data_IF_245799086542
#
_entry.id   IF_245799086542
#
_cell.length_a   1.000
_cell.length_b   1.000
_cell.length_c   1.000
_cell.angle_alpha   90.00
_cell.angle_beta   90.00
_cell.angle_gamma   90.00
#
_symmetry.space_group_name_H-M   'P 1'
#
loop_
_entity.id
_entity.type
_entity.pdbx_description
1 polymer ?
#
# COMPACT_ATOMS: atom_id res chain seq x y z
N UNK A 1 -32.93 -66.19 -15.40
CA UNK A 1 -31.96 -66.35 -15.70
C UNK A 1 -31.58 -65.16 -16.69
N UNK A 2 -30.95 -64.53 -15.88
CA UNK A 2 -30.03 -63.58 -16.35
C UNK A 2 -29.29 -62.61 -15.64
N UNK A 3 -28.01 -62.76 -14.48
CA UNK A 3 -27.20 -62.45 -13.55
C UNK A 3 -26.29 -61.35 -13.93
N UNK A 4 -25.83 -60.42 -13.50
CA UNK A 4 -24.67 -59.81 -13.44
C UNK A 4 -25.34 -57.80 -13.14
N UNK A 5 -24.55 -56.86 -12.66
CA UNK A 5 -23.17 -57.07 -11.74
C UNK A 5 -23.47 -56.02 -11.20
N UNK A 6 -23.33 -56.38 -9.90
CA UNK A 6 -22.95 -55.43 -9.09
C UNK A 6 -21.41 -55.04 -9.41
N UNK A 7 -21.60 -53.34 -9.24
CA UNK A 7 -20.57 -52.21 -9.74
C UNK A 7 -20.10 -51.61 -8.48
N UNK A 8 -19.04 -51.48 -7.31
CA UNK A 8 -19.37 -50.13 -6.21
C UNK A 8 -18.88 -49.09 -6.79
N UNK A 9 -19.04 -48.05 -7.54
CA UNK A 9 -18.99 -46.59 -7.57
C UNK A 9 -18.42 -46.40 -6.18
N UNK A 10 -17.05 -46.65 -6.46
CA UNK A 10 -16.10 -45.98 -5.57
C UNK A 10 -15.83 -44.43 -5.87
N UNK A 11 -16.75 -44.08 -5.64
CA UNK A 11 -16.54 -42.35 -5.33
C UNK A 11 -15.22 -42.11 -4.70
N UNK A 12 -14.25 -42.27 -4.81
CA UNK A 12 -13.14 -41.11 -4.50
C UNK A 12 -14.04 -39.98 -3.97
N UNK A 13 -14.23 -39.16 -2.59
CA UNK A 13 -14.69 -38.59 -2.37
C UNK A 13 -12.94 -37.92 -1.82
N UNK A 14 -12.09 -37.18 -2.68
CA UNK A 14 -11.13 -36.59 -2.34
C UNK A 14 -11.53 -35.85 -0.72
N UNK A 15 -10.83 -36.52 -0.03
CA UNK A 15 -10.39 -35.75 1.09
C UNK A 15 -10.22 -34.30 0.69
N UNK A 16 -11.12 -33.15 0.78
CA UNK A 16 -10.57 -31.82 0.74
C UNK A 16 -9.62 -31.66 2.31
N UNK A 17 -8.28 -31.24 2.02
CA UNK A 17 -7.58 -30.73 3.02
C UNK A 17 -7.81 -29.49 3.91
N UNK A 18 -7.33 -29.32 5.22
CA UNK A 18 -7.85 -28.54 5.41
C UNK A 18 -6.95 -27.02 4.67
N UNK A 19 -5.92 -27.41 4.19
CA UNK A 19 -5.05 -26.65 2.90
C UNK A 19 -5.95 -25.98 2.21
N UNK A 20 -6.58 -26.93 1.51
CA UNK A 20 -7.45 -26.43 0.26
C UNK A 20 -8.95 -26.40 1.22
N UNK A 21 -9.20 -26.04 1.81
CA UNK A 21 -10.89 -25.77 2.46
C UNK A 21 -10.12 -24.10 3.02
N UNK A 22 -9.00 -23.88 3.95
CA UNK A 22 -8.45 -22.51 4.06
C UNK A 22 -8.09 -21.60 2.67
N UNK A 23 -7.69 -22.55 1.74
CA UNK A 23 -7.57 -22.12 0.53
C UNK A 23 -8.75 -21.21 -0.35
N UNK A 24 -10.13 -21.94 -0.39
CA UNK A 24 -11.37 -21.96 -0.80
C UNK A 24 -11.97 -20.70 -0.05
N UNK A 25 -11.52 -20.48 1.50
CA UNK A 25 -12.20 -19.55 2.28
C UNK A 25 -11.53 -18.14 2.25
N UNK A 26 -10.56 -17.90 1.48
CA UNK A 26 -9.38 -17.10 1.19
C UNK A 26 -9.77 -16.34 -0.14
N UNK A 27 -10.14 -17.51 -0.86
CA UNK A 27 -10.41 -16.98 -2.07
C UNK A 27 -10.88 -15.33 -2.46
N UNK A 28 -10.46 -14.54 -3.19
CA UNK A 28 -10.74 -13.51 -3.62
C UNK A 28 -12.32 -13.14 -4.20
N UNK A 29 -12.42 -14.65 -4.98
CA UNK A 29 -13.46 -14.87 -5.94
C UNK A 29 -14.99 -14.74 -5.39
N UNK A 30 -15.11 -15.19 -3.77
CA UNK A 30 -15.98 -15.06 -2.99
C UNK A 30 -16.80 -14.07 -2.89
N UNK A 31 -16.05 -12.68 -2.84
CA UNK A 31 -16.20 -11.59 -2.77
C UNK A 31 -16.47 -11.14 -3.62
N UNK A 32 -15.47 -10.92 -4.78
CA UNK A 32 -15.21 -10.00 -5.98
C UNK A 32 -15.71 -10.74 -7.61
N UNK A 33 -16.07 -11.97 -7.31
CA UNK A 33 -16.17 -12.68 -8.13
C UNK A 33 -15.44 -12.81 -9.67
N UNK A 34 -15.35 -13.35 -10.56
CA UNK A 34 -14.60 -13.94 -11.80
C UNK A 34 -13.46 -12.13 -12.33
N UNK A 35 -14.53 -11.44 -11.85
CA UNK A 35 -13.71 -9.88 -12.99
C UNK A 35 -12.44 -9.59 -12.18
N UNK A 36 -11.87 -7.97 -12.90
CA UNK A 36 -10.61 -7.49 -12.34
C UNK A 36 -10.32 -7.03 -11.36
N UNK A 37 -11.54 -7.10 -10.60
CA UNK A 37 -11.74 -6.79 -9.18
C UNK A 37 -11.29 -7.87 -8.43
N UNK A 38 -11.61 -9.10 -8.27
CA UNK A 38 -10.62 -10.35 -8.04
C UNK A 38 -9.24 -10.24 -8.26
N UNK A 39 -8.86 -9.80 -9.52
CA UNK A 39 -7.34 -9.99 -9.57
C UNK A 39 -6.58 -8.67 -8.98
N UNK A 40 -7.34 -7.52 -9.36
CA UNK A 40 -6.77 -6.16 -8.02
C UNK A 40 -6.79 -6.90 -6.79
N UNK A 41 -8.00 -7.31 -6.23
CA UNK A 41 -7.79 -8.16 -4.47
C UNK A 41 -6.76 -8.84 -4.19
N UNK A 42 -5.97 -9.86 -5.37
CA UNK A 42 -4.97 -10.96 -5.48
C UNK A 42 -3.60 -10.02 -5.11
N UNK A 43 -3.76 -9.24 -6.21
CA UNK A 43 -2.77 -8.22 -6.07
C UNK A 43 -2.36 -7.81 -4.91
N UNK A 44 -3.56 -6.88 -4.10
CA UNK A 44 -3.73 -5.98 -2.76
C UNK A 44 -3.21 -7.35 -1.70
N UNK A 45 -3.58 -8.46 -1.80
CA UNK A 45 -3.28 -9.60 -0.76
C UNK A 45 -2.17 -10.39 -0.56
N UNK A 46 -1.61 -10.09 -2.01
CA UNK A 46 0.62 -10.68 -1.91
C UNK A 46 1.21 -8.99 -0.79
N UNK A 47 0.47 -8.08 -0.52
CA UNK A 47 0.77 -7.29 0.00
C UNK A 47 0.74 -7.25 1.47
N UNK A 48 0.03 -8.47 2.18
CA UNK A 48 -0.28 -8.85 3.35
C UNK A 48 0.91 -10.06 3.92
N UNK A 49 1.12 -10.54 5.51
CA UNK A 49 1.96 -11.44 5.92
C UNK A 49 1.35 -11.76 6.80
N UNK A 50 0.68 -12.89 7.23
CA UNK A 50 0.91 -13.22 8.37
C UNK A 50 1.91 -13.98 9.23
N UNK A 51 2.42 -13.62 10.72
CA UNK A 51 3.34 -14.23 11.33
C UNK A 51 3.16 -14.29 12.58
N UNK A 52 3.92 -15.35 13.30
CA UNK A 52 3.84 -15.07 14.96
C UNK A 52 5.38 -14.12 15.64
N UNK A 53 5.20 -13.68 15.88
CA UNK A 53 6.28 -12.10 16.52
C UNK A 53 5.91 -12.13 18.10
N UNK A 54 6.69 -12.11 19.07
CA UNK A 54 6.37 -11.96 19.83
C UNK A 54 5.60 -12.76 20.62
N UNK A 55 4.95 -14.08 20.42
CA UNK A 55 4.16 -14.64 21.00
C UNK A 55 2.75 -14.31 20.58
N UNK A 56 2.41 -13.36 19.86
CA UNK A 56 1.37 -12.87 19.02
C UNK A 56 1.29 -14.02 17.18
N UNK A 57 0.21 -13.72 17.32
CA UNK A 57 -0.46 -13.85 15.87
C UNK A 57 -0.51 -11.99 14.87
N UNK A 58 0.04 -11.99 13.91
CA UNK A 58 0.12 -10.57 13.09
C UNK A 58 -0.15 -10.68 11.84
N UNK A 59 -0.83 -9.90 11.29
CA UNK A 59 -1.15 -9.78 9.66
C UNK A 59 -0.35 -8.09 9.44
N UNK A 60 0.58 -8.22 9.34
CA UNK A 60 1.70 -7.78 8.83
C UNK A 60 1.23 -7.12 7.62
N UNK A 61 0.83 -6.17 7.04
CA UNK A 61 1.21 -5.55 5.66
C UNK A 61 2.67 -4.56 5.34
N UNK A 62 2.69 -4.17 3.83
CA UNK A 62 3.95 -4.22 3.10
C UNK A 62 3.78 -2.05 3.61
N UNK A 63 4.97 -1.99 4.11
CA UNK A 63 5.35 -0.81 4.61
C UNK A 63 5.67 0.38 3.46
N UNK A 64 5.37 1.33 3.64
CA UNK A 64 5.49 2.29 2.42
C UNK A 64 6.80 2.86 2.83
N UNK A 65 7.24 2.60 1.49
CA UNK A 65 8.85 3.25 1.07
C UNK A 65 8.55 4.92 0.73
N UNK A 66 9.46 5.76 1.24
CA UNK A 66 9.26 6.86 1.25
C UNK A 66 9.22 7.85 -0.42
N UNK A 67 9.14 8.91 -0.72
CA UNK A 67 9.10 9.60 -2.13
C UNK A 67 10.31 10.57 -1.43
N UNK A 68 11.15 10.44 -1.09
CA UNK A 68 12.27 11.23 -1.08
C UNK A 68 12.23 12.50 -0.15
N UNK A 69 11.26 12.55 0.30
CA UNK A 69 10.79 13.51 1.31
C UNK A 69 11.60 13.73 2.59
N UNK A 70 11.87 12.63 3.11
CA UNK A 70 12.88 12.53 4.57
C UNK A 70 14.73 12.61 3.91
N UNK A 71 14.45 12.45 2.91
CA UNK A 71 15.96 12.29 1.94
C UNK A 71 16.75 14.18 2.12
N UNK A 72 15.46 14.84 1.59
CA UNK A 72 15.85 16.16 1.74
C UNK A 72 16.25 16.95 2.42
N UNK A 73 16.39 16.63 3.89
CA UNK A 73 17.16 17.08 5.22
C UNK A 73 18.76 16.14 5.19
N UNK A 74 19.29 15.91 4.53
CA UNK A 74 20.60 14.67 5.02
C UNK A 74 21.35 14.66 3.48
N UNK A 75 22.67 14.90 3.64
CA UNK A 75 23.44 14.82 2.59
C UNK A 75 23.60 12.84 1.65
N UNK A 76 22.89 12.26 2.29
CA UNK A 76 23.22 10.99 2.21
C UNK A 76 21.92 10.44 1.71
N UNK A 77 21.47 9.83 0.69
CA UNK A 77 20.61 8.98 -0.30
C UNK A 77 20.52 7.68 1.00
N UNK A 78 19.60 7.17 1.00
CA UNK A 78 19.44 6.06 1.79
C UNK A 78 18.37 5.42 0.84
N UNK A 79 18.81 4.57 -0.23
CA UNK A 79 17.80 3.66 -0.66
C UNK A 79 16.85 2.41 0.25
N UNK A 80 15.69 2.86 -0.03
CA UNK A 80 14.79 2.12 0.45
C UNK A 80 15.28 0.41 -0.43
N UNK A 81 14.64 -1.00 -0.05
CA UNK A 81 15.05 -1.96 -0.38
C UNK A 81 14.18 -1.86 -1.61
N UNK A 82 14.25 -1.88 -3.38
CA UNK A 82 13.91 -2.26 -4.53
C UNK A 82 13.48 -0.68 -4.64
N UNK A 83 13.94 0.12 -4.03
CA UNK A 83 13.58 1.97 -4.66
C UNK A 83 12.45 2.27 -4.42
N UNK A 84 11.57 1.65 -3.24
CA UNK A 84 9.90 1.86 -3.60
C UNK A 84 9.24 1.28 -4.19
N UNK A 85 9.81 0.22 -5.07
CA UNK A 85 8.86 -0.46 -6.58
C UNK A 85 9.37 -2.10 -6.84
N UNK A 86 10.11 -2.78 -5.62
CA UNK A 86 9.76 -3.58 -5.53
C UNK A 86 8.67 -4.53 -5.19
N UNK A 87 8.49 -5.61 -6.01
CA UNK A 87 7.10 -6.53 -6.10
C UNK A 87 6.81 -7.22 -4.63
N UNK A 88 6.27 -7.82 -4.24
CA UNK A 88 5.64 -8.10 -2.75
C UNK A 88 6.30 -9.17 -2.94
N UNK A 89 6.75 -10.06 -3.48
CA UNK A 89 7.22 -11.60 -3.38
C UNK A 89 8.79 -11.31 -2.83
N UNK A 90 9.49 -10.43 -3.67
CA UNK A 90 10.88 -10.00 -3.13
C UNK A 90 11.30 -9.44 -1.78
N UNK A 91 10.00 -8.49 -2.23
CA UNK A 91 10.23 -7.54 -0.51
C UNK A 91 10.08 -8.68 0.51
N UNK A 92 8.70 -8.73 0.89
CA UNK A 92 8.79 -10.06 1.78
C UNK A 92 9.79 -11.42 2.15
N UNK A 93 10.87 -11.57 1.17
CA UNK A 93 12.28 -12.50 1.82
C UNK A 93 12.81 -11.92 2.33
N UNK A 94 12.67 -10.29 2.07
CA UNK A 94 14.22 -9.74 2.47
C UNK A 94 13.55 -9.13 4.64
N UNK A 95 11.94 -8.71 4.16
CA UNK A 95 11.55 -8.44 5.41
C UNK A 95 11.75 -9.93 6.30
N UNK A 96 11.31 -11.04 5.69
CA UNK A 96 11.56 -11.98 6.80
C UNK A 96 12.59 -12.15 7.44
N UNK A 97 14.04 -11.98 6.57
CA UNK A 97 15.30 -11.90 6.91
C UNK A 97 15.26 -10.58 7.85
N UNK A 98 15.00 -9.70 7.82
CA UNK A 98 15.04 -8.70 8.81
C UNK A 98 14.25 -8.90 9.96
N UNK A 99 13.30 -9.57 9.79
CA UNK A 99 12.37 -9.63 11.35
C UNK A 99 12.93 -11.20 12.09
N UNK A 100 13.36 -12.11 11.76
CA UNK A 100 14.21 -13.09 11.70
C UNK A 100 15.33 -12.69 12.49
N UNK A 101 16.48 -11.76 12.21
CA UNK A 101 17.34 -11.22 13.21
C UNK A 101 17.65 -11.06 14.42
N UNK A 102 18.57 -11.14 14.84
CA UNK A 102 19.36 -11.30 16.48
C UNK A 102 18.52 -9.44 16.94
N UNK A 103 18.93 -8.99 15.88
CA UNK A 103 18.82 -7.02 16.38
C UNK A 103 17.09 -6.68 16.55
N UNK A 104 16.13 -7.50 15.60
CA UNK A 104 14.94 -7.11 15.52
C UNK A 104 14.65 -8.09 17.18
N UNK A 105 14.91 -9.38 17.25
CA UNK A 105 14.47 -9.80 18.55
C UNK A 105 14.67 -8.84 19.88
N UNK A 106 16.19 -8.13 20.43
CA UNK A 106 16.55 -7.45 20.93
C UNK A 106 15.30 -6.07 21.32
N UNK A 107 15.27 -5.93 19.69
CA UNK A 107 14.06 -4.29 19.69
C UNK A 107 12.20 -4.91 20.17
N UNK A 108 12.23 -6.68 20.62
CA UNK A 108 10.83 -7.09 20.59
C UNK A 108 11.20 -7.47 22.08
N UNK A 109 12.00 -7.57 22.81
CA UNK A 109 12.68 -7.57 24.15
C UNK A 109 12.86 -6.18 24.82
N UNK A 110 12.90 -5.11 24.25
CA UNK A 110 13.10 -3.45 24.80
C UNK A 110 11.85 -2.98 24.91
N UNK A 111 10.44 -3.69 23.70
CA UNK A 111 9.37 -3.41 24.17
C UNK A 111 8.36 -3.94 25.20
N UNK A 112 8.99 -4.82 25.49
CA UNK A 112 8.05 -6.02 26.50
C UNK A 112 8.42 -6.06 28.01
N UNK A 113 9.61 -5.23 27.96
CA UNK A 113 10.21 -5.00 29.29
C UNK A 113 9.54 -4.61 30.87
N UNK A 114 7.96 -3.85 30.32
CA UNK A 114 6.97 -3.24 31.45
C UNK A 114 7.25 -1.99 31.67
N UNK A 115 8.28 -1.24 30.82
CA UNK A 115 8.59 0.31 31.99
C UNK A 115 8.61 1.18 29.91
N UNK A 116 7.82 2.81 30.67
CA UNK A 116 7.52 3.57 29.62
C UNK A 116 9.38 4.07 29.30
N UNK A 117 9.12 3.70 27.75
CA UNK A 117 10.00 4.40 27.23
C UNK A 117 10.39 5.20 26.08
N UNK A 118 11.23 6.02 25.68
CA UNK A 118 11.10 6.64 24.29
C UNK A 118 11.99 5.50 23.21
N UNK A 119 11.34 4.92 21.90
CA UNK A 119 12.20 4.51 21.25
C UNK A 119 12.29 5.63 19.92
N UNK A 120 13.65 5.82 19.76
CA UNK A 120 14.67 6.60 18.95
C UNK A 120 15.14 6.05 17.50
N UNK A 121 14.96 6.10 16.34
CA UNK A 121 15.16 5.62 15.38
C UNK A 121 16.20 6.17 14.88
N UNK A 122 17.15 5.69 14.06
CA UNK A 122 18.01 6.50 13.43
C UNK A 122 18.33 5.97 12.10
N UNK A 123 17.28 6.29 11.28
CA UNK A 123 17.11 5.85 9.80
C UNK A 123 18.53 6.22 8.67
N UNK A 124 19.58 7.08 8.98
CA UNK A 124 20.61 7.04 8.36
C UNK A 124 21.58 5.58 8.68
N UNK A 125 21.51 5.44 9.78
CA UNK A 125 22.23 4.13 10.29
C UNK A 125 21.88 2.51 10.67
N UNK A 126 20.51 2.99 10.09
CA UNK A 126 19.08 1.99 10.33
C UNK A 126 19.85 1.02 11.75
N UNK A 127 19.40 2.01 12.76
CA UNK A 127 19.73 1.80 14.47
C UNK A 127 18.56 2.19 14.61
N UNK A 128 18.50 1.93 16.54
CA UNK A 128 17.31 2.28 17.16
C UNK A 128 18.12 2.39 18.64
N UNK A 129 17.44 2.95 19.23
CA UNK A 129 18.12 3.17 20.53
C UNK A 129 16.76 3.18 21.79
N UNK A 130 17.13 3.19 22.61
CA UNK A 130 15.89 3.61 23.97
C UNK A 130 16.59 4.42 25.12
N UNK A 131 15.19 5.93 25.02
CA UNK A 131 15.67 6.49 26.05
C UNK A 131 14.33 6.47 27.53
N UNK A 132 14.52 6.26 28.30
CA UNK A 132 14.19 6.25 29.22
C UNK A 132 14.34 7.30 30.93
N UNK A 133 14.55 8.90 30.15
CA UNK A 133 14.66 9.82 30.78
C UNK A 133 13.44 10.08 30.89
N UNK A 134 13.13 10.54 32.05
CA UNK A 134 11.38 10.94 32.47
C UNK A 134 10.77 12.34 31.75
N UNK A 135 12.01 13.01 31.43
CA UNK A 135 12.01 14.75 30.77
C UNK A 135 11.32 14.16 29.53
N UNK A 136 11.93 13.35 28.51
CA UNK A 136 12.05 13.09 27.45
C UNK A 136 10.69 12.08 27.56
N UNK A 137 10.01 11.15 28.13
CA UNK A 137 9.11 10.38 28.28
C UNK A 137 7.81 11.58 28.48
N UNK A 138 7.43 12.26 29.42
CA UNK A 138 6.70 13.53 30.22
C UNK A 138 6.47 14.30 28.64
N UNK A 139 7.61 15.11 28.11
CA UNK A 139 7.51 15.87 26.92
C UNK A 139 6.91 14.77 25.64
N UNK A 140 7.13 13.53 25.48
CA UNK A 140 6.15 12.93 24.66
C UNK A 140 4.64 13.23 24.46
N UNK A 141 4.66 12.42 26.24
CA UNK A 141 2.93 12.70 26.48
C UNK A 141 2.50 13.70 26.64
N UNK A 142 3.48 14.88 26.64
CA UNK A 142 2.36 16.81 25.97
C UNK A 142 2.09 16.74 24.88
N UNK A 143 2.97 15.99 24.63
CA UNK A 143 2.57 16.20 22.56
C UNK A 143 3.65 16.95 22.11
N UNK A 144 4.75 17.37 23.32
CA UNK A 144 6.08 18.45 22.81
C UNK A 144 7.20 17.29 21.94
N UNK A 145 6.43 16.90 20.64
CA UNK A 145 7.66 15.88 20.03
C UNK A 145 8.83 16.85 19.57
N UNK A 146 10.14 15.81 19.66
CA UNK A 146 11.29 16.52 19.53
C UNK A 146 12.16 15.64 18.46
N UNK A 147 11.19 14.61 18.02
CA UNK A 147 11.86 13.81 16.59
C UNK A 147 12.24 14.38 15.22
N UNK A 148 13.61 14.59 14.99
CA UNK A 148 13.36 14.60 13.57
C UNK A 148 12.90 14.03 11.96
N UNK A 149 12.43 14.62 10.74
CA UNK A 149 12.44 13.28 10.25
C UNK A 149 13.10 11.87 10.01
N UNK A 150 14.64 12.48 9.72
CA UNK A 150 15.15 11.33 10.19
C UNK A 150 15.96 10.13 11.33
N UNK A 151 15.22 10.84 12.52
CA UNK A 151 15.34 10.06 13.66
C UNK A 151 14.28 10.34 14.00
N UNK A 152 12.90 9.41 13.98
CA UNK A 152 11.58 9.40 14.34
C UNK A 152 11.46 8.38 15.95
N UNK A 153 11.01 9.51 16.92
CA UNK A 153 10.68 9.12 18.28
C UNK A 153 9.62 8.58 18.30
N UNK A 154 9.24 7.41 19.37
CA UNK A 154 7.95 7.02 19.37
C UNK A 154 8.14 6.27 20.77
N UNK A 155 6.74 6.71 21.22
CA UNK A 155 6.39 6.46 23.30
C UNK A 155 6.03 5.08 22.55
N UNK A 156 6.75 4.31 23.75
CA UNK A 156 6.58 2.77 23.84
C UNK A 156 5.96 2.49 25.48
N UNK A 157 4.69 1.96 25.72
CA UNK A 157 4.51 1.66 27.01
C UNK A 157 5.04 0.04 27.84
N UNK A 158 5.71 -0.46 26.82
CA UNK A 158 6.55 -1.67 27.53
C UNK A 158 5.33 -2.59 27.63
N UNK A 159 4.61 -2.82 26.73
CA UNK A 159 3.24 -3.93 26.88
C UNK A 159 3.70 -4.97 25.65
N UNK A 160 4.65 -5.05 25.00
CA UNK A 160 5.50 -5.97 23.73
C UNK A 160 4.51 -5.19 22.61
N UNK A 161 5.58 -6.11 21.87
CA UNK A 161 5.18 -5.70 20.11
C UNK A 161 3.71 -5.44 19.66
N UNK A 162 3.15 -4.48 19.26
CA UNK A 162 2.39 -4.32 18.26
C UNK A 162 2.56 -4.39 16.48
N UNK A 163 1.63 -4.07 15.97
CA UNK A 163 1.55 -4.38 14.30
C UNK A 163 2.16 -3.21 13.95
N UNK A 164 1.99 -1.77 15.04
CA UNK A 164 2.61 -0.72 14.52
C UNK A 164 4.15 -0.28 14.74
N UNK A 165 4.39 -1.12 15.81
CA UNK A 165 5.73 -1.22 16.20
C UNK A 165 6.61 -1.82 14.92
N UNK A 166 6.11 -3.11 14.53
CA UNK A 166 6.67 -3.68 13.48
C UNK A 166 6.99 -2.90 11.84
N UNK A 167 5.80 -1.95 11.84
CA UNK A 167 5.84 -1.01 10.51
C UNK A 167 6.98 -0.19 11.12
N UNK A 168 7.04 0.52 11.83
CA UNK A 168 8.04 1.42 12.11
C UNK A 168 9.39 0.72 12.25
N UNK A 169 9.64 -0.35 12.82
CA UNK A 169 10.84 -1.54 12.46
C UNK A 169 11.56 -0.93 11.04
N UNK A 170 10.27 -2.07 10.58
CA UNK A 170 10.59 -2.39 8.81
C UNK A 170 10.89 -1.20 8.38
N UNK A 171 10.09 0.03 8.31
CA UNK A 171 10.39 1.75 7.75
C UNK A 171 11.77 1.97 8.24
N UNK A 172 11.81 2.10 9.38
CA UNK A 172 13.20 2.95 9.75
C UNK A 172 14.44 2.03 9.77
N UNK A 173 14.99 0.96 10.07
CA UNK A 173 15.66 -0.01 10.48
C UNK A 173 15.73 -0.73 8.89
N UNK A 174 14.78 -1.83 8.42
CA UNK A 174 15.09 -2.21 7.18
C UNK A 174 14.79 -1.70 6.60
N UNK A 175 14.44 -0.84 6.12
CA UNK A 175 14.25 0.48 5.08
C UNK A 175 13.90 -0.31 3.74
N UNK A 176 12.56 -1.40 4.44
CA UNK A 176 12.36 -2.14 3.16
C UNK A 176 10.26 -1.76 3.53
N UNK A 177 9.73 -1.48 2.10
CA UNK A 177 8.73 -1.33 1.47
C UNK A 177 7.97 -0.85 0.27
N UNK A 178 7.07 -0.51 -0.61
CA UNK A 178 6.94 0.20 -1.71
C UNK A 178 6.27 0.93 -1.34
N UNK A 179 6.52 2.25 -2.47
CA UNK A 179 5.48 3.90 -2.26
C UNK A 179 4.11 3.75 -3.12
N UNK A 180 3.31 4.79 -3.04
CA UNK A 180 1.78 4.52 -3.48
C UNK A 180 2.58 4.40 -5.50
N UNK A 181 3.36 5.07 -6.18
CA UNK A 181 3.43 4.72 -7.46
C UNK A 181 4.19 3.04 -7.73
N UNK A 182 4.98 2.74 -6.79
CA UNK A 182 5.04 1.06 -7.12
C UNK A 182 3.78 0.04 -6.79
N UNK A 183 3.52 -0.01 -5.94
CA UNK A 183 2.08 -0.30 -5.28
C UNK A 183 1.07 -0.41 -6.71
N UNK A 184 1.02 0.89 -7.16
CA UNK A 184 -0.22 1.13 -8.44
C UNK A 184 0.70 0.21 -9.77
N UNK A 185 2.15 0.11 -9.96
CA UNK A 185 2.61 -0.21 -10.52
C UNK A 185 2.54 -1.90 -10.77
N UNK A 186 2.50 -1.98 -9.09
CA UNK A 186 2.77 -3.64 -9.03
C UNK A 186 1.32 -4.15 -9.48
N UNK A 187 -0.01 -3.36 -9.42
CA UNK A 187 -1.18 -3.68 -9.12
C UNK A 187 -1.64 -3.63 -10.82
N UNK A 188 -0.86 -2.58 -11.46
CA UNK A 188 -0.96 -2.66 -13.20
C UNK A 188 -0.81 -4.47 -13.46
N UNK A 189 0.75 -4.32 -12.94
CA UNK A 189 1.88 -5.28 -13.80
C UNK A 189 0.96 -6.41 -13.61
N UNK A 190 0.35 -7.25 -12.52
CA UNK A 190 -0.32 -8.09 -11.97
C UNK A 190 -1.92 -8.50 -12.52
N UNK A 191 -2.70 -7.31 -13.22
CA UNK A 191 -3.63 -7.21 -13.83
C UNK A 191 -3.21 -7.64 -15.36
N UNK A 192 -1.94 -6.98 -15.78
CA UNK A 192 -1.60 -6.78 -16.91
C UNK A 192 -1.15 -9.05 -17.46
N UNK A 193 -0.40 -9.19 -16.52
CA UNK A 193 0.23 -10.84 -16.53
C UNK A 193 -1.08 -11.76 -16.31
N UNK A 194 -1.86 -11.42 -15.63
CA UNK A 194 -3.66 -12.43 -16.17
C UNK A 194 -3.78 -12.35 -17.37
N UNK A 195 -3.80 -11.31 -18.13
CA UNK A 195 -4.04 -11.26 -19.47
C UNK A 195 -2.85 -11.69 -20.60
N UNK A 196 -1.70 -12.35 -19.71
CA UNK A 196 -0.61 -12.63 -20.42
C UNK A 196 0.58 -11.63 -21.47
N UNK A 197 -0.05 -10.31 -20.24
CA UNK A 197 1.10 -9.65 -20.82
C UNK A 197 2.41 -8.97 -20.09
N UNK A 198 2.93 -8.96 -20.45
CA UNK A 198 4.55 -8.16 -19.74
C UNK A 198 4.52 -6.86 -19.60
N UNK A 199 3.80 -5.85 -18.92
CA UNK A 199 3.76 -4.62 -19.02
C UNK A 199 5.03 -3.78 -18.80
N UNK A 200 5.70 -4.54 -18.06
CA UNK A 200 7.79 -3.87 -18.02
C UNK A 200 7.99 -4.26 -19.43
N UNK A 201 8.12 -5.01 -20.24
CA UNK A 201 8.47 -5.63 -21.35
C UNK A 201 7.35 -4.60 -22.50
N UNK A 202 6.16 -4.39 -22.30
CA UNK A 202 5.40 -3.46 -23.39
C UNK A 202 5.34 -2.24 -23.40
N UNK A 203 6.14 -1.35 -22.08
CA UNK A 203 6.08 -0.35 -21.91
C UNK A 203 7.70 -0.21 -21.72
N UNK A 204 8.07 -0.37 -21.54
CA UNK A 204 9.85 -0.25 -21.39
C UNK A 204 10.19 0.80 -22.36
N UNK A 205 10.41 0.96 -23.63
CA UNK A 205 10.59 2.06 -24.96
C UNK A 205 9.98 3.34 -24.11
N UNK A 206 8.53 3.27 -23.69
CA UNK A 206 7.90 4.51 -23.59
C UNK A 206 8.38 5.11 -22.05
N UNK A 207 8.85 3.97 -20.92
CA UNK A 207 9.49 4.25 -19.54
C UNK A 207 11.31 5.03 -19.65
N UNK A 208 11.72 4.75 -20.95
CA UNK A 208 12.89 4.80 -21.47
C UNK A 208 14.05 4.43 -20.74
N UNK A 209 13.38 2.77 -20.45
CA UNK A 209 14.45 1.89 -19.33
C UNK A 209 15.95 2.14 -19.91
N UNK A 210 16.40 1.99 -19.53
CA UNK A 210 18.29 1.02 -19.90
C UNK A 210 18.15 0.09 -20.07
N UNK A 211 18.97 -1.09 -20.77
CA UNK A 211 18.91 -1.81 -21.42
C UNK A 211 19.40 -3.00 -20.06
N UNK A 212 18.51 -4.02 -19.54
CA UNK A 212 19.11 -4.50 -18.04
C UNK A 212 18.39 -3.89 -16.32
N UNK A 213 17.77 -2.96 -16.87
CA UNK A 213 17.11 -2.05 -15.39
C UNK A 213 15.38 -2.76 -15.45
N UNK A 214 14.92 -2.92 -14.50
CA UNK A 214 13.68 -2.82 -14.30
C UNK A 214 12.97 -2.25 -14.36
N UNK A 215 12.30 -1.73 -15.04
CA UNK A 215 10.74 -1.07 -15.80
C UNK A 215 10.34 -0.51 -14.55
N UNK A 216 10.19 -1.65 -13.41
CA UNK A 216 9.35 -0.64 -12.64
C UNK A 216 9.95 0.48 -11.71
N UNK A 217 11.10 0.34 -11.53
CA UNK A 217 11.76 1.65 -11.53
C UNK A 217 11.63 3.17 -11.60
N UNK A 218 10.74 3.22 -13.27
CA UNK A 218 10.81 3.79 -14.16
C UNK A 218 9.16 4.44 -13.98
N UNK A 219 8.68 3.55 -13.45
CA UNK A 219 7.43 3.65 -13.33
C UNK A 219 6.95 4.74 -11.96
N UNK A 220 6.66 5.90 -11.99
CA UNK A 220 6.47 6.66 -10.83
C UNK A 220 5.40 7.45 -11.64
N UNK A 221 5.19 8.75 -10.80
CA UNK A 221 3.94 9.48 -10.87
C UNK A 221 4.03 10.09 -11.76
N UNK A 222 5.01 11.05 -12.48
CA UNK A 222 5.46 11.46 -13.13
C UNK A 222 5.29 11.13 -14.72
N UNK A 223 5.07 9.32 -14.55
CA UNK A 223 5.14 8.77 -15.85
C UNK A 223 3.50 8.68 -16.07
N UNK A 224 2.76 8.44 -14.88
CA UNK A 224 1.83 9.06 -14.87
C UNK A 224 0.72 9.79 -15.43
N UNK A 225 1.68 10.95 -15.09
CA UNK A 225 0.87 12.45 -15.48
C UNK A 225 1.31 12.49 -17.01
N UNK A 226 2.42 12.00 -17.66
CA UNK A 226 2.97 12.09 -18.94
C UNK A 226 1.85 12.53 -20.05
N UNK A 227 2.46 13.26 -20.91
CA UNK A 227 1.83 13.06 -22.53
C UNK A 227 1.94 11.61 -23.35
N UNK A 228 2.35 10.83 -22.31
CA UNK A 228 2.22 9.46 -23.39
C UNK A 228 1.09 9.12 -23.56
N UNK A 229 0.72 8.63 -25.13
CA UNK A 229 -0.26 8.10 -25.75
C UNK A 229 -0.83 6.86 -25.14
N UNK A 230 0.42 6.36 -24.22
CA UNK A 230 -0.17 4.70 -22.79
C UNK A 230 -1.20 5.28 -21.65
N UNK A 231 -0.94 6.67 -21.80
CA UNK A 231 -1.50 7.34 -20.55
C UNK A 231 -3.22 8.15 -21.04
N UNK A 232 -4.06 6.88 -20.92
CA UNK A 232 -5.37 7.68 -21.11
C UNK A 232 -5.89 8.65 -20.15
N UNK A 233 -6.25 9.83 -20.66
CA UNK A 233 -6.64 10.75 -19.01
C UNK A 233 -8.01 10.74 -19.14
N UNK A 234 -9.11 10.64 -17.88
CA UNK A 234 -10.68 10.04 -17.73
C UNK A 234 -11.08 11.39 -17.56
N UNK A 235 -11.90 11.29 -17.97
CA UNK A 235 -12.71 12.65 -16.84
C UNK A 235 -13.28 12.50 -15.37
N UNK A 236 -12.67 13.10 -15.00
CA UNK A 236 -12.97 12.59 -12.95
C UNK A 236 -14.60 12.22 -12.48
N UNK A 237 -15.34 12.52 -13.56
CA UNK A 237 -16.96 11.72 -13.11
C UNK A 237 -17.46 10.66 -12.82
N UNK A 238 -17.66 10.35 -11.76
CA UNK A 238 -18.45 9.30 -11.16
C UNK A 238 -18.36 7.74 -11.87
N UNK A 239 -19.27 8.52 -12.86
CA UNK A 239 -20.00 7.28 -14.32
C UNK A 239 -18.77 7.36 -15.43
N UNK A 240 -17.63 7.42 -15.05
CA UNK A 240 -16.39 7.46 -16.09
C UNK A 240 -15.54 6.60 -15.56
N UNK A 241 -15.17 6.21 -14.78
CA UNK A 241 -14.44 5.84 -13.35
C UNK A 241 -14.45 4.18 -13.54
N UNK A 242 -13.63 3.85 -13.42
CA UNK A 242 -13.70 1.83 -13.61
C UNK A 242 -12.88 1.47 -12.65
N UNK A 243 -12.81 0.24 -12.53
CA UNK A 243 -11.91 -0.59 -11.94
C UNK A 243 -10.23 -0.76 -12.44
N UNK A 244 -9.30 -0.46 -11.95
CA UNK A 244 -7.29 -0.38 -12.74
C UNK A 244 -7.58 1.17 -12.96
N UNK A 245 -8.48 2.07 -12.67
CA UNK A 245 -8.27 3.43 -13.24
C UNK A 245 -7.16 4.04 -11.81
N UNK A 246 -6.00 5.45 -12.56
CA UNK A 246 -5.48 5.70 -11.34
C UNK A 246 -6.11 7.00 -10.91
N UNK A 247 -5.84 7.06 -9.65
CA UNK A 247 -5.79 8.23 -9.28
C UNK A 247 -4.77 9.13 -8.62
N UNK A 248 -4.99 10.34 -9.39
CA UNK A 248 -3.28 10.94 -9.00
C UNK A 248 -3.33 12.33 -8.07
N UNK A 249 -2.59 12.55 -7.66
CA UNK A 249 -2.91 13.89 -6.12
C UNK A 249 -1.96 14.99 -6.91
N UNK A 250 -2.21 16.19 -6.66
CA UNK A 250 -1.12 17.16 -6.78
C UNK A 250 -0.24 17.26 -5.42
N UNK A 251 0.62 17.49 -5.81
CA UNK A 251 2.12 18.45 -4.81
C UNK A 251 1.59 20.20 -5.02
N UNK A 252 1.86 20.97 -3.91
CA UNK A 252 2.28 22.54 -3.94
C UNK A 252 2.93 22.65 -5.57
N UNK A 253 3.86 21.83 -6.01
CA UNK A 253 4.62 22.59 -7.22
C UNK A 253 4.31 22.42 -8.29
N UNK A 254 2.92 22.04 -8.61
CA UNK A 254 1.98 21.57 -9.55
C UNK A 254 2.45 20.15 -10.17
N UNK A 255 3.53 19.16 -9.54
CA UNK A 255 3.91 18.11 -10.20
C UNK A 255 2.70 16.68 -9.28
N UNK A 256 2.89 15.87 -9.79
CA UNK A 256 1.82 14.31 -9.08
C UNK A 256 2.49 13.79 -7.68
N UNK A 257 2.30 13.88 -6.64
CA UNK A 257 3.13 13.50 -5.33
C UNK A 257 2.34 12.31 -4.85
N UNK A 258 1.15 11.81 -5.25
CA UNK A 258 0.97 10.49 -4.54
C UNK A 258 0.16 9.96 -5.80
N UNK A 259 -0.40 8.27 -5.58
CA UNK A 259 -0.71 7.86 -6.38
C UNK A 259 -2.19 6.48 -5.52
N UNK A 260 -3.07 6.39 -6.29
CA UNK A 260 -3.87 5.25 -5.80
C UNK A 260 -4.35 4.28 -6.63
N UNK A 261 -4.90 3.21 -6.75
CA UNK A 261 -5.54 2.38 -7.83
C UNK A 261 -6.81 2.46 -7.51
N UNK A 262 -8.12 2.71 -8.17
CA UNK A 262 -9.68 2.27 -8.07
C UNK A 262 -9.75 0.28 -8.01
N UNK A 263 -10.00 -0.12 -7.25
CA UNK A 263 -10.29 -1.97 -7.27
C UNK A 263 -11.57 -1.59 -7.56
N UNK A 264 -12.91 -1.00 -7.11
CA UNK A 264 -14.35 -1.15 -8.07
C UNK A 264 -15.32 0.24 -7.60
N UNK A 265 -16.46 -0.09 -8.47
CA UNK A 265 -17.04 1.02 -8.51
C UNK A 265 -18.48 1.08 -8.12
N UNK A 266 -19.51 0.66 -7.01
CA UNK A 266 -20.83 -0.13 -6.90
C UNK A 266 -21.45 1.25 -7.32
N UNK A 267 -22.13 1.27 -8.28
CA UNK A 267 -22.94 2.70 -8.42
C UNK A 267 -24.38 2.06 -7.75
N UNK A 268 -24.46 0.93 -7.53
CA UNK A 268 -25.87 1.06 -6.53
C UNK A 268 -25.75 1.58 -5.28
N UNK A 269 -24.54 0.82 -4.59
CA UNK A 269 -24.46 1.49 -3.23
C UNK A 269 -24.01 2.48 -2.94
N UNK A 270 -23.30 3.49 -4.08
CA UNK A 270 -22.59 4.50 -3.97
C UNK A 270 -21.17 4.76 -3.22
N UNK A 271 -20.29 3.88 -3.51
CA UNK A 271 -19.43 3.61 -3.32
C UNK A 271 -17.97 3.07 -4.21
N UNK A 272 -17.12 3.84 -4.07
CA UNK A 272 -15.99 3.82 -4.64
C UNK A 272 -14.37 3.27 -4.04
N UNK A 273 -14.70 1.81 -4.06
CA UNK A 273 -12.89 1.27 -3.32
C UNK A 273 -11.90 1.65 -3.82
N UNK A 274 -11.08 2.29 -2.76
CA UNK A 274 -9.59 2.33 -3.86
C UNK A 274 -8.09 2.00 -2.68
N UNK A 275 -7.39 1.53 -3.51
CA UNK A 275 -6.21 0.52 -3.00
C UNK A 275 -4.94 1.67 -3.03
N UNK A 276 -4.44 1.91 -1.94
CA UNK A 276 -2.84 2.76 -1.71
C UNK A 276 -1.77 2.42 -0.73
N UNK A 277 -0.69 2.59 -0.86
CA UNK A 277 0.15 2.76 -0.23
C UNK A 277 0.24 4.01 0.12
N UNK A 278 0.72 4.32 1.83
CA UNK A 278 1.31 5.59 2.13
C UNK A 278 1.42 5.50 3.76
N UNK A 279 2.64 6.29 4.34
CA UNK A 279 2.78 6.59 5.61
C UNK A 279 1.51 7.57 6.35
N UNK A 280 0.91 8.55 5.40
CA UNK A 280 0.07 9.44 6.01
C UNK A 280 -1.09 8.60 6.49
N UNK A 281 -1.31 7.25 7.31
CA UNK A 281 -3.06 6.91 7.35
C UNK A 281 -2.80 6.46 8.81
N UNK A 282 -3.97 6.05 9.64
CA UNK A 282 -4.20 5.91 10.69
C UNK A 282 -2.87 4.83 11.41
N UNK A 283 -2.81 4.85 12.58
CA UNK A 283 -1.01 4.17 13.01
C UNK A 283 -1.61 2.27 12.65
N UNK A 284 -2.55 1.97 12.64
CA UNK A 284 -2.88 0.50 12.31
C UNK A 284 -3.31 0.17 10.61
N UNK A 285 -3.12 1.40 9.86
CA UNK A 285 -3.40 1.40 8.53
C UNK A 285 -2.23 2.12 7.43
N UNK A 286 -1.22 2.04 8.46
CA UNK A 286 -0.49 2.97 7.62
C UNK A 286 0.50 1.73 6.42
N UNK A 287 1.29 1.99 5.54
CA UNK A 287 1.79 1.41 4.18
C UNK A 287 0.60 0.74 3.76
N UNK A 288 0.44 -0.18 2.81
CA UNK A 288 -0.80 -0.47 1.98
C UNK A 288 -2.10 -0.83 2.65
N UNK A 289 -3.07 -0.36 2.16
CA UNK A 289 -4.18 -0.48 2.47
C UNK A 289 -5.40 0.11 1.71
N UNK A 290 -6.76 -0.05 2.25
CA UNK A 290 -7.76 -0.05 1.30
C UNK A 290 -8.65 1.34 1.88
N UNK A 291 -9.63 2.36 0.92
CA UNK A 291 -10.34 3.28 1.45
C UNK A 291 -11.26 3.42 0.52
N UNK A 292 -11.68 4.23 1.10
CA UNK A 292 -13.83 4.30 -0.20
C UNK A 292 -13.86 5.44 -0.26
N UNK A 293 -14.86 5.69 -1.12
CA UNK A 293 -15.59 7.26 -1.73
C UNK A 293 -16.73 6.87 -1.45
N UNK A 294 -17.62 7.72 -0.88
CA UNK A 294 -19.22 7.60 -1.03
C UNK A 294 -19.50 8.80 -1.72
N UNK A 295 -20.41 8.41 -2.53
CA UNK A 295 -21.03 8.98 -3.38
C UNK A 295 -22.84 8.76 -3.33
N UNK A 296 -23.70 9.56 -4.23
CA UNK A 296 -25.39 9.79 -3.92
C UNK A 296 -25.26 8.62 -5.59
N UNK A 297 -26.17 7.76 -5.28
CA UNK A 297 -26.08 6.62 -6.16
C UNK A 297 -27.20 7.53 -7.29
N UNK A 298 -27.98 8.29 -6.85
CA UNK A 298 -29.03 9.02 -7.78
C UNK A 298 -28.09 10.32 -8.99
N UNK A 299 -27.05 10.59 -8.38
CA UNK A 299 -25.67 11.30 -9.17
C UNK A 299 -24.57 11.18 -9.28
N UNK A 300 -24.51 10.02 -10.69
CA UNK A 300 -22.95 10.06 -11.11
C UNK A 300 -22.28 10.95 -11.86
N UNK A 301 -22.89 11.90 -12.15
CA UNK A 301 -22.04 13.07 -13.09
C UNK A 301 -21.53 13.91 -12.23
N UNK A 302 -21.22 13.57 -10.92
CA UNK A 302 -20.14 14.37 -9.48
C UNK A 302 -19.27 13.86 -10.10
N UNK A 303 -18.22 15.03 -9.65
CA UNK A 303 -16.88 15.21 -10.35
C UNK A 303 -15.89 14.31 -8.91
N UNK A 304 -15.21 13.74 -8.74
CA UNK A 304 -14.33 13.44 -7.60
C UNK A 304 -14.09 14.57 -6.93
N UNK A 305 -13.52 16.39 -7.67
CA UNK A 305 -13.50 17.16 -6.84
C UNK A 305 -14.61 17.72 -6.30
N UNK A 306 -15.52 17.03 -6.37
CA UNK A 306 -17.05 17.89 -5.95
C UNK A 306 -16.76 17.26 -3.69
N UNK A 307 -17.17 18.82 -3.05
CA UNK A 307 -17.24 18.53 -1.75
C UNK A 307 -18.42 17.30 -1.23
N UNK A 308 -19.51 16.83 -2.11
CA UNK A 308 -20.09 16.27 -1.82
C UNK A 308 -20.16 14.88 -1.26
N UNK A 309 -18.64 14.46 -1.66
CA UNK A 309 -18.14 13.27 -1.61
C UNK A 309 -18.02 13.25 -0.23
N UNK A 310 -17.65 11.82 0.68
CA UNK A 310 -17.04 11.50 1.21
C UNK A 310 -15.98 10.48 1.22
N UNK A 311 -14.74 10.90 1.59
CA UNK A 311 -13.46 10.19 1.45
C UNK A 311 -13.27 9.86 3.03
N UNK A 312 -12.96 8.49 2.99
CA UNK A 312 -12.70 7.77 4.09
C UNK A 312 -11.01 7.66 4.87
N UNK A 313 -10.22 8.21 3.87
CA UNK A 313 -9.02 8.20 4.12
C UNK A 313 -8.63 9.12 4.64
N UNK A 314 -8.60 9.58 6.37
CA UNK A 314 -7.83 10.52 7.14
C UNK A 314 -6.27 10.40 6.98
N UNK A 315 -5.88 11.12 7.31
CA UNK A 315 -4.38 11.82 6.94
C UNK A 315 -3.78 11.87 8.08
N UNK A 316 -2.91 11.63 8.96
CA UNK A 316 -2.01 11.23 9.76
C UNK A 316 -0.47 11.29 9.69
N UNK A 317 0.12 11.94 10.67
CA UNK A 317 1.55 12.13 11.02
C UNK A 317 1.86 10.91 10.81
N UNK A 318 3.06 10.58 9.73
CA UNK A 318 3.59 9.39 9.62
C UNK A 318 4.41 8.75 11.33
N UNK A 319 4.60 9.51 12.17
CA UNK A 319 4.64 9.24 12.91
C UNK A 319 4.14 9.64 14.24
N UNK A 320 3.34 9.25 15.52
CA UNK A 320 2.97 9.95 16.13
C UNK A 320 3.48 11.31 16.74
N UNK A 321 3.07 12.48 16.92
CA UNK A 321 4.15 13.79 17.21
C UNK A 321 4.85 14.17 16.49
N UNK A 322 4.55 13.62 15.18
CA UNK A 322 5.18 15.02 14.00
C UNK A 322 4.04 15.61 13.19
N UNK A 323 4.57 16.45 12.25
CA UNK A 323 3.41 17.69 12.08
C UNK A 323 2.24 16.23 10.90
N UNK A 324 0.87 16.64 11.24
CA UNK A 324 0.62 16.17 10.31
C UNK A 324 0.20 16.51 8.74
N UNK A 325 -0.09 16.05 7.77
CA UNK A 325 -0.45 16.29 6.45
C UNK A 325 -1.17 18.10 6.61
N UNK A 326 -0.97 18.71 5.60
CA UNK A 326 -1.90 20.14 5.10
C UNK A 326 -3.17 19.73 5.47
N UNK A 327 -3.34 18.44 4.64
CA UNK A 327 -4.67 17.86 4.68
C UNK A 327 -5.51 16.87 5.60
N UNK A 328 -6.88 17.39 5.44
CA UNK A 328 -7.71 16.01 6.69
C UNK A 328 -8.01 15.10 6.16
N UNK A 329 -7.93 14.70 4.69
CA UNK A 329 -8.02 13.47 4.21
C UNK A 329 -7.75 13.60 3.00
N UNK A 330 -7.89 12.60 2.21
CA UNK A 330 -7.67 12.55 1.10
C UNK A 330 -8.33 13.11 -0.32
N UNK A 331 -9.95 13.46 -0.28
CA UNK A 331 -10.41 14.59 -1.02
C UNK A 331 -10.08 15.85 -0.95
N UNK A 332 -9.74 16.76 0.71
CA UNK A 332 -9.21 17.47 0.27
C UNK A 332 -7.54 17.66 0.13
N UNK A 333 -7.03 16.83 -0.21
CA UNK A 333 -5.77 16.55 -0.85
C UNK A 333 -5.96 16.48 -2.63
N UNK A 334 -7.06 15.61 -2.71
CA UNK A 334 -7.53 15.51 -4.51
C UNK A 334 -8.03 16.72 -4.46
N UNK A 335 -8.73 17.84 -4.51
CA UNK A 335 -9.10 19.28 -4.14
C UNK A 335 -8.21 20.33 -4.67
N UNK A 336 -6.84 19.94 -3.94
CA UNK A 336 -6.01 20.97 -3.14
C UNK A 336 -5.47 21.44 -4.86
N UNK A 337 -4.92 22.54 -4.85
CA UNK A 337 -3.85 23.28 -5.83
C UNK A 337 -4.91 23.41 -7.00
N UNK A 338 -5.89 24.07 -6.97
CA UNK A 338 -7.37 24.16 -8.91
C UNK A 338 -6.46 25.01 -9.83
N UNK A 339 -5.51 26.27 -9.04
CA UNK A 339 -4.90 26.86 -9.66
C UNK A 339 -3.74 25.87 -10.67
N UNK A 340 -3.71 24.94 -9.86
CA UNK A 340 -2.94 23.99 -10.85
C UNK A 340 -3.00 22.85 -11.81
N UNK A 341 -4.88 22.49 -11.69
CA UNK A 341 -5.35 21.55 -11.98
C UNK A 341 -5.97 20.42 -11.52
N UNK A 342 -5.47 20.47 -10.16
CA UNK A 342 -6.09 19.44 -9.06
C UNK A 342 -5.70 18.01 -9.34
N UNK A 343 -6.19 17.13 -8.51
CA UNK A 343 -6.21 15.57 -8.86
C UNK A 343 -6.90 15.65 -10.20
N UNK A 344 -6.02 14.10 -10.53
CA UNK A 344 -6.84 13.93 -11.87
C UNK A 344 -6.73 12.30 -11.72
N UNK A 345 -7.85 11.97 -12.77
CA UNK A 345 -8.00 10.27 -12.92
C UNK A 345 -7.05 9.79 -14.56
N UNK A 346 -6.44 8.56 -14.23
CA UNK A 346 -5.78 8.10 -15.57
C UNK A 346 -6.10 6.80 -15.76
N UNK A 347 -6.34 6.11 -17.16
CA UNK A 347 -6.30 4.81 -17.21
C UNK A 347 -4.74 4.42 -17.94
N UNK A 348 -4.46 3.15 -17.98
CA UNK A 348 -2.92 3.18 -18.42
C UNK A 348 -3.77 2.21 -19.61
N UNK A 349 -3.38 2.16 -21.31
CA UNK A 349 -3.91 1.88 -22.12
C UNK A 349 -3.94 0.29 -22.47
N UNK A 350 -2.30 -0.58 -21.75
CA UNK A 350 -2.16 -1.59 -22.35
C UNK A 350 -3.16 -2.37 -21.06
N UNK A 351 -3.10 -1.72 -20.15
CA UNK A 351 -4.01 -2.84 -18.99
C UNK A 351 -5.74 -2.37 -18.90
N UNK A 352 -5.94 -1.69 -19.88
CA UNK A 352 -7.74 -1.37 -20.39
C UNK A 352 -7.59 -2.18 -21.37
N UNK A 353 -6.99 -2.63 -21.91
CA UNK A 353 -7.16 -3.63 -23.50
C UNK A 353 -6.76 -5.10 -22.77
N UNK A 354 -6.31 -5.34 -21.60
CA UNK A 354 -6.40 -6.64 -20.87
C UNK A 354 -7.50 -7.11 -20.55
N UNK A 355 -7.99 -5.66 -19.82
CA UNK A 355 -9.04 -5.67 -19.04
C UNK A 355 -10.66 -6.27 -19.98
N UNK A 356 -10.55 -5.43 -21.09
CA UNK A 356 -11.59 -5.96 -22.02
C UNK A 356 -11.41 -7.37 -22.60
N UNK A 357 -10.33 -7.84 -22.31
CA UNK A 357 -10.98 -9.47 -22.67
C UNK A 357 -10.43 -10.53 -21.19
N UNK A 358 -10.76 -10.38 -20.02
CA UNK A 358 -10.53 -10.53 -18.88
C UNK A 358 -12.86 -10.81 -18.66
#
# INVERSE_FOLDING_TARGET
MFLLLLVPLLLNAAEETDESILAAYSDPARIWGTGVERIIEEAYRLCFRTRILGGKVMNLRMPFAQDNERDKLTDQEWGFLGGGKGNPAFLWESIDQVLDSGDFRNYIEALSDGREKVVIFDIPTQRWSVSRDLFDIARMKAGSYRGLLHRPYVLSQGRGLQESDVYNYLYCVGLAGMDCSGFVWHVQSYIAAAGGVDLGRTLARVLGVRSGVDPSMYAGTAFYNSSSSQIIPVVDEIRNLRPADILLFRADDGGMAHSAVIQSVDFSAGIIRYLQCTDEAPLNERGVHESFIYFDPADTSVPLSSPSLIWTQRRYPPFPGERASPFSDDGQRYRAYPDKGGGRVVRLRAVSEVIGRL
#
